data_IF_634187300964
#
_entry.id   IF_634187300964
#
_cell.length_a   1.000
_cell.length_b   1.000
_cell.length_c   1.000
_cell.angle_alpha   90.00
_cell.angle_beta   90.00
_cell.angle_gamma   90.00
#
_symmetry.space_group_name_H-M   'P 1'
#
loop_
_entity.id
_entity.type
_entity.pdbx_description
1 polymer ?
#
# COMPACT_ATOMS: atom_id res chain seq x y z
N UNK A 1 22.18 -26.83 15.15
CA UNK A 1 22.07 -26.39 13.87
C UNK A 1 21.28 -27.27 13.36
N UNK A 2 19.80 -26.87 12.72
CA UNK A 2 19.06 -28.00 11.88
C UNK A 2 18.91 -27.85 10.94
N UNK A 3 19.24 -28.14 10.15
CA UNK A 3 19.37 -28.21 8.68
C UNK A 3 18.15 -28.10 8.07
N UNK A 4 17.28 -27.10 7.95
CA UNK A 4 16.01 -26.78 6.96
C UNK A 4 16.62 -27.51 5.88
N UNK A 5 15.86 -28.76 4.99
CA UNK A 5 15.90 -29.63 4.07
C UNK A 5 14.81 -28.68 3.40
N UNK A 6 15.37 -27.74 2.60
CA UNK A 6 14.08 -27.25 1.86
C UNK A 6 13.85 -28.06 0.76
N UNK A 7 13.00 -28.53 0.31
CA UNK A 7 12.51 -29.06 -0.71
C UNK A 7 12.23 -28.70 -1.84
N UNK A 8 12.56 -29.16 -3.34
CA UNK A 8 12.39 -28.09 -4.29
C UNK A 8 10.90 -27.62 -4.60
N UNK A 9 9.86 -28.03 -3.80
CA UNK A 9 8.44 -27.29 -4.38
C UNK A 9 8.37 -26.19 -3.18
N UNK A 10 9.58 -26.01 -2.11
CA UNK A 10 9.30 -24.64 -1.11
C UNK A 10 9.83 -23.95 -1.90
N UNK A 11 10.62 -24.14 -2.95
CA UNK A 11 11.82 -23.01 -3.88
C UNK A 11 10.55 -22.58 -4.98
N UNK A 12 9.70 -23.02 -5.71
CA UNK A 12 8.67 -23.32 -6.77
C UNK A 12 8.67 -21.84 -6.83
N UNK A 13 7.74 -21.46 -5.85
CA UNK A 13 7.00 -20.14 -5.77
C UNK A 13 8.12 -19.18 -5.58
N UNK A 14 9.20 -18.91 -5.01
CA UNK A 14 10.25 -17.42 -4.61
C UNK A 14 10.72 -17.47 -5.86
N UNK A 15 10.82 -19.21 -6.54
CA UNK A 15 11.67 -18.88 -7.90
C UNK A 15 10.65 -18.15 -9.22
N UNK A 16 9.20 -18.76 -9.11
CA UNK A 16 8.68 -18.27 -10.15
C UNK A 16 8.11 -16.45 -9.77
N UNK A 17 8.09 -16.12 -8.43
CA UNK A 17 8.11 -14.56 -8.33
C UNK A 17 9.53 -14.01 -9.04
N UNK A 18 10.52 -14.59 -8.35
CA UNK A 18 11.84 -13.81 -9.14
C UNK A 18 12.28 -13.66 -10.30
N UNK A 19 11.58 -14.77 -11.14
CA UNK A 19 11.79 -14.86 -12.69
C UNK A 19 10.72 -13.68 -13.29
N UNK A 20 9.24 -13.27 -12.25
CA UNK A 20 8.54 -12.92 -12.60
C UNK A 20 8.96 -11.19 -12.42
N UNK A 21 9.23 -10.59 -11.30
CA UNK A 21 10.09 -9.79 -11.49
C UNK A 21 11.23 -9.08 -11.93
N UNK A 22 12.34 -10.23 -12.40
CA UNK A 22 13.37 -10.23 -13.73
C UNK A 22 13.00 -9.64 -14.70
N UNK A 23 11.52 -10.42 -15.48
CA UNK A 23 11.10 -10.10 -16.53
C UNK A 23 10.49 -8.51 -16.28
N UNK A 24 10.13 -8.53 -15.39
CA UNK A 24 9.03 -6.64 -14.82
C UNK A 24 10.34 -5.85 -15.70
N UNK A 25 11.38 -5.95 -14.79
CA UNK A 25 12.65 -5.25 -14.59
C UNK A 25 12.80 -4.50 -16.75
N UNK A 26 13.19 -5.63 -17.66
CA UNK A 26 13.11 -5.52 -18.70
C UNK A 26 12.03 -4.67 -19.44
N UNK A 27 10.85 -4.85 -18.88
CA UNK A 27 9.30 -4.03 -19.24
C UNK A 27 9.35 -2.80 -18.53
N UNK A 28 10.49 -2.00 -17.87
CA UNK A 28 10.46 -0.67 -17.03
C UNK A 28 11.16 -0.07 -18.52
N UNK A 29 10.20 1.26 -19.08
CA UNK A 29 10.90 2.20 -19.57
C UNK A 29 11.07 3.83 -19.01
N UNK A 30 12.26 4.62 -19.43
CA UNK A 30 12.34 5.80 -18.77
C UNK A 30 10.85 6.59 -19.54
N UNK A 31 10.04 6.90 -18.60
CA UNK A 31 8.99 7.71 -18.78
C UNK A 31 8.90 9.18 -17.36
N UNK A 32 8.54 10.37 -18.15
CA UNK A 32 8.33 11.48 -17.86
C UNK A 32 9.46 12.29 -16.88
N UNK A 33 9.87 12.05 -15.34
CA UNK A 33 10.75 12.64 -14.73
C UNK A 33 12.23 11.46 -14.95
N UNK A 34 12.28 10.39 -15.38
CA UNK A 34 13.18 9.28 -15.67
C UNK A 34 14.08 9.98 -16.55
N UNK A 35 14.00 10.55 -17.94
CA UNK A 35 14.00 12.01 -18.93
C UNK A 35 15.08 12.26 -18.39
N UNK A 36 14.15 13.16 -17.28
CA UNK A 36 14.71 14.82 -16.33
C UNK A 36 15.80 14.33 -15.93
N UNK A 37 15.88 13.07 -14.98
CA UNK A 37 16.92 12.69 -14.13
C UNK A 37 17.97 12.10 -14.64
N UNK A 38 18.01 11.34 -16.25
CA UNK A 38 18.76 10.76 -16.78
C UNK A 38 19.78 11.45 -17.66
N UNK A 39 19.34 13.17 -18.26
CA UNK A 39 20.01 14.09 -18.79
C UNK A 39 20.35 15.31 -17.48
N UNK A 40 20.01 15.62 -16.39
CA UNK A 40 20.00 16.51 -15.78
C UNK A 40 21.06 16.46 -15.25
N UNK A 41 22.11 15.51 -14.77
CA UNK A 41 23.27 15.46 -14.21
C UNK A 41 24.63 15.52 -15.91
N UNK A 42 24.05 15.23 -16.50
CA UNK A 42 25.16 15.60 -17.73
C UNK A 42 25.02 17.38 -17.97
N UNK A 43 24.11 18.29 -17.39
CA UNK A 43 23.74 19.47 -17.84
C UNK A 43 23.67 20.36 -16.97
N UNK A 44 24.97 20.80 -15.98
CA UNK A 44 24.84 22.14 -15.08
C UNK A 44 23.52 23.02 -14.84
N UNK A 45 22.51 23.18 -16.05
CA UNK A 45 21.53 24.32 -15.73
C UNK A 45 20.46 23.32 -15.48
N UNK A 46 20.83 21.84 -15.62
CA UNK A 46 19.43 21.00 -14.95
C UNK A 46 20.04 20.19 -13.77
N UNK A 47 21.27 20.28 -13.32
CA UNK A 47 21.03 19.81 -12.02
C UNK A 47 20.97 20.38 -10.93
N UNK A 48 19.98 21.67 -10.81
CA UNK A 48 19.39 22.40 -10.13
C UNK A 48 17.85 21.74 -9.57
N UNK A 49 17.17 21.35 -10.74
CA UNK A 49 16.02 20.26 -10.76
C UNK A 49 16.35 18.94 -10.43
N UNK A 50 17.11 18.72 -10.28
CA UNK A 50 17.28 17.20 -9.76
C UNK A 50 16.70 16.54 -9.03
N UNK A 51 17.12 17.61 -7.76
CA UNK A 51 16.57 17.54 -6.66
C UNK A 51 15.84 18.26 -5.70
N UNK A 52 14.79 18.84 -6.02
CA UNK A 52 14.13 19.86 -5.57
C UNK A 52 13.16 19.99 -4.78
N UNK A 53 13.39 18.56 -3.84
CA UNK A 53 12.31 18.24 -3.04
C UNK A 53 11.74 17.29 -1.87
N UNK A 54 13.35 17.42 -1.17
CA UNK A 54 13.57 16.54 0.12
C UNK A 54 13.20 14.99 0.37
N UNK A 55 12.97 14.52 -1.19
CA UNK A 55 12.96 13.09 -1.13
C UNK A 55 14.21 11.89 -1.38
N UNK A 56 14.75 11.99 -0.65
CA UNK A 56 16.81 12.13 -0.07
C UNK A 56 16.63 10.60 -1.20
N UNK A 57 16.02 9.59 -0.53
CA UNK A 57 16.31 8.60 -0.50
C UNK A 57 15.73 7.71 -2.17
N UNK A 58 14.52 8.57 -1.73
CA UNK A 58 13.35 8.13 -3.67
C UNK A 58 14.33 8.88 -5.01
N UNK A 59 15.16 9.83 -4.59
CA UNK A 59 15.77 10.49 -6.01
C UNK A 59 17.30 9.80 -6.18
N UNK A 60 18.02 9.64 -4.65
CA UNK A 60 18.96 8.81 -4.85
C UNK A 60 19.05 7.38 -5.63
N UNK A 61 17.95 6.74 -5.26
CA UNK A 61 17.89 5.34 -5.33
C UNK A 61 16.95 5.40 -7.53
N UNK A 62 16.35 5.98 -7.26
CA UNK A 62 15.82 6.38 -9.21
C UNK A 62 16.64 6.65 -9.37
N UNK A 63 17.68 7.96 -9.11
CA UNK A 63 19.04 8.20 -10.44
C UNK A 63 19.90 6.70 -10.13
N UNK A 64 20.36 6.16 -9.07
CA UNK A 64 20.65 4.81 -9.60
C UNK A 64 20.28 3.69 -10.36
N UNK A 65 18.91 3.47 -10.08
CA UNK A 65 18.55 2.85 -11.23
C UNK A 65 18.37 2.84 -12.11
N UNK A 66 18.60 4.15 -12.71
CA UNK A 66 17.79 4.98 -14.20
C UNK A 66 19.32 5.63 -15.00
N UNK A 67 20.63 5.54 -14.20
CA UNK A 67 21.97 5.29 -14.76
C UNK A 67 23.06 4.00 -14.66
N UNK A 68 22.46 3.01 -13.96
CA UNK A 68 23.10 2.29 -13.76
C UNK A 68 22.04 0.80 -13.92
N UNK A 69 22.05 0.35 -15.15
CA UNK A 69 21.57 -0.82 -15.31
C UNK A 69 21.60 -2.42 -14.86
N UNK A 70 22.92 -2.60 -14.63
CA UNK A 70 23.01 -3.82 -13.40
C UNK A 70 22.38 -3.31 -11.78
N UNK A 71 22.69 -1.57 -11.40
CA UNK A 71 21.64 -1.90 -9.95
C UNK A 71 20.50 -2.00 -10.10
N UNK A 72 19.73 -1.32 -11.56
CA UNK A 72 18.34 -1.31 -11.85
C UNK A 72 18.12 -2.82 -11.71
N UNK A 73 18.23 -3.89 -12.19
CA UNK A 73 18.25 -5.57 -12.17
C UNK A 73 18.22 -5.59 -11.09
N UNK A 74 19.43 -5.60 -10.48
CA UNK A 74 19.64 -6.42 -9.14
C UNK A 74 18.49 -5.58 -8.21
N UNK A 75 18.78 -3.91 -7.82
CA UNK A 75 17.43 -3.29 -7.04
C UNK A 75 15.89 -4.01 -7.19
N UNK A 76 15.54 -3.98 -8.41
CA UNK A 76 13.97 -3.52 -8.85
C UNK A 76 13.93 -5.19 -8.71
N UNK A 77 14.32 -6.17 -9.45
CA UNK A 77 14.37 -7.84 -9.03
C UNK A 77 14.18 -7.91 -7.49
N UNK A 78 15.17 -7.70 -6.92
CA UNK A 78 14.95 -8.08 -5.74
C UNK A 78 13.78 -7.57 -4.84
N UNK A 79 13.80 -6.13 -4.81
CA UNK A 79 12.58 -5.29 -4.11
C UNK A 79 10.92 -5.70 -4.76
N UNK A 80 11.00 -5.83 -6.24
CA UNK A 80 9.34 -6.65 -6.25
C UNK A 80 9.10 -8.09 -5.94
N UNK A 81 10.53 -8.71 -6.22
CA UNK A 81 10.28 -10.20 -5.83
C UNK A 81 10.00 -10.02 -3.87
N UNK A 82 10.50 -9.18 -3.33
CA UNK A 82 10.67 -9.11 -1.81
C UNK A 82 9.30 -8.39 -1.51
N UNK A 83 8.35 -7.69 -2.15
CA UNK A 83 7.15 -6.93 -1.66
C UNK A 83 5.94 -8.51 -2.02
N UNK A 84 6.39 -8.89 -3.36
CA UNK A 84 4.95 -10.16 -3.77
C UNK A 84 5.49 -11.34 -2.67
N UNK A 85 6.88 -11.75 -2.46
CA UNK A 85 6.91 -12.55 -1.17
C UNK A 85 6.25 -12.00 0.49
N UNK A 86 6.57 -10.99 0.83
CA UNK A 86 5.65 -10.09 1.79
C UNK A 86 4.20 -10.50 1.62
N UNK A 87 3.83 -9.98 0.74
CA UNK A 87 2.50 -9.83 0.50
C UNK A 87 1.85 -11.45 0.78
N UNK A 88 2.38 -12.46 0.05
CA UNK A 88 2.08 -13.78 0.21
C UNK A 88 2.06 -14.20 1.64
N UNK A 89 3.05 -13.59 2.47
CA UNK A 89 3.42 -14.42 3.51
C UNK A 89 2.34 -13.65 4.92
N UNK A 90 1.89 -11.97 4.62
CA UNK A 90 1.18 -12.06 5.42
C UNK A 90 -0.38 -12.56 5.29
N UNK A 91 -1.03 -13.36 4.28
CA UNK A 91 -1.83 -13.81 4.06
C UNK A 91 -1.52 -15.32 4.82
N UNK A 92 -0.59 -16.37 4.50
CA UNK A 92 -0.49 -17.11 5.31
C UNK A 92 -0.02 -17.41 6.64
N UNK A 93 -1.10 -16.56 7.79
CA UNK A 93 -0.66 -16.06 8.66
C UNK A 93 -0.74 -17.61 9.92
N UNK A 94 -0.94 -18.34 9.73
CA UNK A 94 -0.65 -19.90 10.50
C UNK A 94 -0.46 -20.58 9.89
N UNK A 95 -0.61 -21.46 9.00
CA UNK A 95 -0.73 -22.64 8.58
C UNK A 95 0.58 -22.14 6.54
N UNK A 96 1.74 -22.50 6.40
CA UNK A 96 2.00 -22.75 5.14
C UNK A 96 0.81 -23.12 4.10
N UNK A 97 0.35 -22.54 3.28
CA UNK A 97 -0.89 -23.07 2.22
C UNK A 97 -0.19 -22.22 0.97
N UNK A 98 0.40 -23.12 0.27
CA UNK A 98 1.01 -22.85 -0.88
C UNK A 98 0.15 -22.00 -1.64
N UNK A 99 -0.98 -22.73 -2.07
CA UNK A 99 -2.27 -22.34 -2.84
C UNK A 99 -2.25 -20.82 -2.54
N UNK A 100 -2.76 -20.45 -1.55
CA UNK A 100 -2.83 -19.07 -0.90
C UNK A 100 -1.73 -17.97 -1.41
N UNK A 101 -0.66 -18.41 -1.51
CA UNK A 101 0.74 -17.77 -2.26
C UNK A 101 0.64 -17.09 -3.71
N UNK A 102 0.12 -18.54 -4.16
CA UNK A 102 -0.05 -18.74 -5.85
C UNK A 102 -1.46 -17.70 -5.75
N UNK A 103 -2.34 -17.83 -4.74
CA UNK A 103 -3.65 -16.74 -5.01
C UNK A 103 -3.55 -15.40 -5.06
N UNK A 104 -2.44 -14.99 -3.98
CA UNK A 104 -1.87 -13.86 -3.36
C UNK A 104 -1.16 -13.13 -4.69
N UNK A 105 0.01 -13.95 -5.18
CA UNK A 105 0.49 -13.55 -6.63
C UNK A 105 -0.57 -13.37 -7.94
N UNK A 106 -1.49 -14.44 -7.76
CA UNK A 106 -2.39 -13.82 -9.38
C UNK A 106 -3.28 -12.90 -9.10
N UNK A 107 -3.39 -12.38 -7.66
CA UNK A 107 -4.50 -11.44 -7.53
C UNK A 107 -3.12 -9.93 -7.68
N UNK A 108 -1.91 -10.55 -6.94
CA UNK A 108 -0.99 -9.31 -7.51
C UNK A 108 -0.81 -9.24 -9.38
N UNK A 109 -0.93 -9.85 -10.23
CA UNK A 109 -0.60 -9.77 -11.70
C UNK A 109 -2.10 -9.32 -11.99
N UNK A 110 -3.13 -9.22 -11.30
CA UNK A 110 -4.41 -8.68 -11.92
C UNK A 110 -4.45 -7.32 -11.51
N UNK A 111 -3.40 -6.37 -11.00
CA UNK A 111 -3.38 -5.07 -10.36
C UNK A 111 -3.78 -4.43 -11.92
N UNK A 112 -4.58 -3.26 -11.65
CA UNK A 112 -5.22 -2.22 -12.50
C UNK A 112 -3.81 -2.02 -13.35
N UNK A 113 -3.94 -1.55 -14.67
CA UNK A 113 -2.86 -1.13 -15.59
C UNK A 113 -2.84 0.35 -15.49
N UNK A 114 -3.36 0.99 -15.00
CA UNK A 114 -2.87 2.41 -14.31
C UNK A 114 -2.53 2.18 -13.06
N UNK A 115 -2.14 1.44 -12.55
CA UNK A 115 -1.85 1.49 -10.68
C UNK A 115 -0.53 1.28 -11.57
N UNK A 116 -0.21 -0.42 -12.18
CA UNK A 116 1.04 -0.84 -12.89
C UNK A 116 1.94 0.16 -13.77
N UNK A 117 1.11 0.85 -14.57
CA UNK A 117 1.69 2.31 -14.78
C UNK A 117 2.83 3.24 -13.97
N UNK A 118 2.17 3.60 -13.07
CA UNK A 118 2.43 4.44 -11.65
C UNK A 118 3.47 3.99 -10.72
N UNK A 119 3.25 2.42 -10.23
CA UNK A 119 4.01 1.79 -9.55
C UNK A 119 5.10 0.85 -10.42
N UNK A 120 5.20 0.32 -11.77
CA UNK A 120 5.85 -1.04 -11.84
C UNK A 120 6.78 -0.47 -12.93
N UNK A 121 5.97 0.15 -14.12
CA UNK A 121 6.92 0.63 -15.22
C UNK A 121 7.43 2.18 -15.25
N UNK A 122 7.14 2.89 -14.46
CA UNK A 122 7.85 4.17 -13.81
C UNK A 122 9.27 4.16 -13.19
N UNK A 123 10.15 4.23 -13.06
CA UNK A 123 11.41 3.71 -12.20
C UNK A 123 11.42 4.75 -11.28
N UNK A 124 11.03 5.98 -11.38
CA UNK A 124 11.09 7.22 -10.65
C UNK A 124 9.89 7.04 -9.47
N UNK A 125 9.01 6.39 -10.34
CA UNK A 125 7.39 6.30 -9.48
C UNK A 125 7.41 4.91 -8.24
N UNK A 126 8.19 3.71 -9.04
CA UNK A 126 8.80 2.40 -8.61
C UNK A 126 9.34 2.76 -6.68
N UNK A 127 10.95 3.84 -7.49
CA UNK A 127 11.33 4.14 -6.01
C UNK A 127 10.46 4.53 -4.43
N UNK A 128 9.38 5.82 -5.13
CA UNK A 128 8.74 6.34 -4.70
C UNK A 128 8.08 5.64 -3.85
N UNK A 129 7.06 4.74 -4.47
CA UNK A 129 5.56 4.45 -4.48
C UNK A 129 6.03 2.32 -3.68
N UNK A 130 6.86 1.91 -4.33
CA UNK A 130 6.70 0.40 -4.16
C UNK A 130 8.34 -0.02 -2.80
N UNK A 131 9.09 0.82 -2.94
CA UNK A 131 10.12 0.52 -2.01
C UNK A 131 9.85 0.79 -0.25
N UNK A 132 9.06 1.71 -0.19
CA UNK A 132 8.49 2.05 1.11
C UNK A 132 7.35 1.09 1.66
N UNK A 133 6.79 1.09 1.06
CA UNK A 133 5.84 -0.07 1.17
C UNK A 133 6.59 -1.37 1.86
N UNK A 134 7.85 -2.08 1.25
CA UNK A 134 8.58 -3.07 1.35
C UNK A 134 9.07 -2.80 3.21
N UNK A 135 9.28 -1.52 3.21
CA UNK A 135 9.85 -0.93 4.78
C UNK A 135 8.60 -1.06 5.84
N UNK A 136 7.32 -0.33 5.28
CA UNK A 136 6.09 -0.87 5.88
C UNK A 136 5.36 -2.14 6.19
N UNK A 137 5.21 -3.58 5.39
CA UNK A 137 5.60 -4.19 5.63
C UNK A 137 6.39 -4.78 6.34
N UNK A 138 7.80 -4.81 6.42
CA UNK A 138 8.36 -5.72 7.25
C UNK A 138 8.02 -4.84 9.05
N UNK A 139 8.24 -3.87 9.32
CA UNK A 139 8.05 -3.22 10.35
C UNK A 139 6.59 -3.89 10.50
N UNK A 140 5.64 -4.37 10.24
CA UNK A 140 4.01 -4.69 10.51
C UNK A 140 3.94 -5.87 10.77
N UNK A 141 4.76 -6.80 10.14
CA UNK A 141 5.31 -7.98 10.23
C UNK A 141 6.00 -8.25 11.54
N UNK A 142 6.90 -7.85 11.53
CA UNK A 142 7.57 -7.38 13.29
C UNK A 142 6.93 -7.29 14.30
N UNK A 143 5.16 -6.31 14.07
CA UNK A 143 4.42 -5.82 15.00
C UNK A 143 3.84 -6.87 15.39
N UNK A 144 3.23 -7.88 14.34
CA UNK A 144 2.36 -8.71 14.24
C UNK A 144 3.16 -10.03 14.81
N UNK A 145 4.50 -10.59 14.94
CA UNK A 145 4.95 -10.99 15.77
C UNK A 145 5.24 -10.49 17.08
N UNK A 146 5.43 -9.44 17.66
CA UNK A 146 5.01 -8.88 18.54
C UNK A 146 4.06 -8.94 19.41
N UNK A 147 2.58 -8.52 18.73
CA UNK A 147 1.89 -9.13 19.01
C UNK A 147 0.80 -10.34 19.66
N UNK A 148 1.73 -11.12 18.78
CA UNK A 148 1.34 -12.58 19.02
C UNK A 148 1.86 -13.35 20.52
N UNK A 149 2.72 -12.40 20.95
CA UNK A 149 3.96 -12.58 22.50
C UNK A 149 4.94 -13.36 21.94
N UNK A 150 5.55 -13.36 20.61
CA UNK A 150 6.50 -13.59 20.45
C UNK A 150 7.74 -13.05 20.78
N UNK A 151 8.89 -13.25 21.40
CA UNK A 151 10.21 -12.78 22.16
C UNK A 151 10.93 -12.60 21.01
N UNK A 152 11.06 -11.04 20.81
CA UNK A 152 11.58 -10.90 19.76
C UNK A 152 12.81 -10.17 20.49
N UNK A 153 13.93 -10.10 19.81
CA UNK A 153 15.62 -9.31 20.30
C UNK A 153 15.55 -8.13 20.10
N UNK A 154 15.39 -7.24 21.22
CA UNK A 154 14.83 -5.70 21.37
C UNK A 154 16.08 -4.87 20.79
N UNK A 155 17.61 -5.66 21.05
CA UNK A 155 18.56 -4.57 20.87
C UNK A 155 18.82 -4.46 19.96
N UNK A 156 18.86 -5.74 18.90
CA UNK A 156 18.66 -5.63 17.46
C UNK A 156 17.51 -4.96 16.55
N UNK A 157 16.50 -4.97 16.73
CA UNK A 157 15.47 -4.47 16.51
C UNK A 157 15.08 -3.03 16.55
N UNK A 158 15.46 -2.26 17.60
CA UNK A 158 15.45 -1.41 17.69
C UNK A 158 16.03 0.10 16.80
N UNK A 159 17.59 -0.40 16.18
CA UNK A 159 18.03 0.50 15.02
C UNK A 159 17.46 -0.06 14.17
N UNK A 160 17.29 -1.16 14.07
CA UNK A 160 16.65 -1.44 12.52
C UNK A 160 15.12 -0.75 12.47
N UNK A 161 13.97 -1.00 12.94
CA UNK A 161 13.12 -0.35 13.06
C UNK A 161 13.39 1.53 13.17
N UNK A 162 13.77 2.02 14.07
CA UNK A 162 14.54 3.23 13.82
C UNK A 162 14.71 4.00 12.57
N UNK A 163 15.62 2.85 11.63
CA UNK A 163 16.18 2.87 10.52
C UNK A 163 15.22 2.86 8.97
N UNK A 164 13.84 1.89 9.67
CA UNK A 164 13.24 1.58 8.61
C UNK A 164 12.01 2.75 8.58
N UNK A 165 11.96 3.33 10.31
CA UNK A 165 10.81 4.48 9.86
C UNK A 165 11.62 5.67 9.17
N UNK A 166 12.33 6.11 10.00
CA UNK A 166 13.56 7.27 9.16
C UNK A 166 13.63 7.12 7.94
N UNK A 167 14.12 6.11 7.54
CA UNK A 167 14.61 6.20 5.87
C UNK A 167 13.38 5.78 5.16
N UNK A 168 12.24 5.39 5.62
CA UNK A 168 11.01 5.56 4.81
C UNK A 168 10.07 6.87 4.76
N UNK A 169 10.01 7.28 5.86
CA UNK A 169 9.91 9.27 5.67
C UNK A 169 10.74 9.57 4.51
N UNK A 170 11.51 9.24 3.92
CA UNK A 170 12.27 9.94 2.98
C UNK A 170 12.12 9.67 1.37
N UNK A 171 11.24 9.02 1.12
CA UNK A 171 10.01 8.96 -0.17
C UNK A 171 9.94 9.40 -0.68
N UNK A 172 9.18 9.92 0.04
CA UNK A 172 7.59 10.94 -0.53
C UNK A 172 6.96 11.70 0.87
N UNK A 173 6.76 12.77 0.40
CA UNK A 173 5.71 14.04 1.18
C UNK A 173 4.60 12.77 2.14
N UNK A 174 3.68 12.23 0.93
CA UNK A 174 2.60 11.67 1.58
C UNK A 174 3.01 10.15 2.26
N UNK A 175 4.04 9.63 1.31
CA UNK A 175 4.27 8.38 2.10
C UNK A 175 5.12 8.50 3.69
N UNK A 176 5.95 10.02 3.89
CA UNK A 176 6.15 10.62 4.94
C UNK A 176 5.18 10.32 6.35
N UNK A 177 3.90 11.18 5.84
CA UNK A 177 2.83 11.14 6.53
C UNK A 177 2.26 9.92 7.04
N UNK A 178 2.23 8.94 6.26
CA UNK A 178 1.66 7.74 6.05
C UNK A 178 2.45 6.59 7.42
N UNK A 179 3.75 7.45 7.29
CA UNK A 179 4.54 6.35 8.26
C UNK A 179 4.71 6.87 9.51
N UNK A 180 4.57 7.78 9.96
CA UNK A 180 4.28 8.73 11.09
C UNK A 180 2.86 8.48 11.46
N UNK A 181 1.78 8.90 10.59
CA UNK A 181 0.59 8.29 11.12
C UNK A 181 0.51 6.62 11.41
N UNK A 182 1.18 5.71 10.92
CA UNK A 182 1.08 4.54 11.06
C UNK A 182 2.06 3.95 12.85
N UNK A 183 2.97 4.87 12.62
CA UNK A 183 3.41 4.83 13.93
C UNK A 183 2.90 5.13 14.77
N UNK A 184 2.20 6.28 14.81
CA UNK A 184 1.43 6.85 16.22
C UNK A 184 0.31 5.82 16.24
N UNK A 185 -0.74 4.72 15.19
CA UNK A 185 -1.08 3.78 15.34
C UNK A 185 -0.98 2.95 16.23
N UNK A 186 0.36 2.52 15.56
CA UNK A 186 1.15 1.30 16.56
C UNK A 186 1.30 1.34 17.80
N UNK A 187 1.68 2.26 18.23
CA UNK A 187 1.63 3.16 19.33
C UNK A 187 0.76 3.01 20.47
N UNK A 188 -0.54 3.70 19.79
CA UNK A 188 -2.14 3.19 20.31
C UNK A 188 -2.51 2.18 20.65
N UNK A 189 -2.48 1.81 19.69
CA UNK A 189 -3.09 0.33 19.67
C UNK A 189 -2.71 -0.96 20.63
N UNK A 190 -0.82 -0.44 20.62
CA UNK A 190 -0.19 -1.64 21.39
C UNK A 190 -1.04 -0.88 23.03
N UNK A 191 -0.50 0.34 23.43
CA UNK A 191 -1.14 1.01 24.72
C UNK A 191 -2.75 0.90 25.33
N UNK A 192 -3.69 0.56 24.13
CA UNK A 192 -4.76 0.11 24.23
C UNK A 192 -5.15 -1.23 24.87
N UNK A 193 -4.19 -2.59 24.36
CA UNK A 193 -4.16 -4.03 24.85
C UNK A 193 -3.63 -4.24 26.43
N UNK A 194 -4.86 -4.39 26.97
CA UNK A 194 -3.84 -4.30 28.50
C UNK A 194 -2.72 -5.67 28.65
N UNK A 195 -2.99 -6.82 27.75
CA UNK A 195 -2.27 -8.01 27.70
C UNK A 195 -0.62 -7.86 26.97
N UNK A 196 -0.69 -6.35 26.69
CA UNK A 196 0.72 -6.02 25.50
C UNK A 196 1.65 -4.40 26.10
N UNK A 197 2.55 -4.61 26.57
CA UNK A 197 3.67 -3.75 26.55
C UNK A 197 3.98 -2.73 25.67
N UNK A 198 4.46 -2.01 25.81
CA UNK A 198 5.33 -0.59 24.41
C UNK A 198 6.61 -0.79 23.94
N UNK A 199 6.67 -1.79 23.35
CA UNK A 199 7.92 -1.60 22.95
C UNK A 199 9.32 -0.96 22.38
N UNK A 200 10.12 -1.00 22.59
CA UNK A 200 11.25 -0.13 22.40
C UNK A 200 11.45 -0.13 20.70
N UNK A 201 11.22 -1.41 20.01
CA UNK A 201 11.15 -0.96 18.53
C UNK A 201 10.45 -0.45 18.10
N UNK A 202 9.10 -0.35 18.97
CA UNK A 202 8.29 -0.02 18.40
C UNK A 202 8.10 1.78 18.16
N UNK A 203 8.54 2.62 19.64
CA UNK A 203 8.96 4.11 19.82
C UNK A 203 9.71 3.90 18.43
N UNK A 204 10.76 3.21 18.43
CA UNK A 204 12.35 3.84 17.53
C UNK A 204 11.42 4.00 16.15
N UNK A 205 10.50 3.09 15.76
CA UNK A 205 9.94 3.28 14.47
C UNK A 205 9.27 4.13 14.67
N UNK A 206 8.29 5.16 15.12
CA UNK A 206 7.66 6.06 15.25
C UNK A 206 8.80 7.24 15.05
N UNK A 207 9.59 7.40 16.03
CA UNK A 207 11.11 8.51 16.53
C UNK A 207 11.27 8.63 15.04
N UNK A 208 12.04 7.82 14.61
CA UNK A 208 12.31 7.36 13.26
C UNK A 208 11.56 7.96 12.33
N UNK A 209 10.70 7.93 11.92
CA UNK A 209 9.47 8.63 11.00
C UNK A 209 9.53 9.49 10.89
N UNK A 210 8.90 9.99 12.53
CA UNK A 210 8.64 11.65 12.84
C UNK A 210 10.15 12.38 12.41
N UNK A 211 11.23 12.17 12.61
CA UNK A 211 12.72 12.73 12.41
C UNK A 211 13.14 12.00 10.58
N UNK A 212 12.90 11.45 10.08
CA UNK A 212 12.39 11.51 8.62
C UNK A 212 11.44 12.34 7.98
N UNK A 213 10.86 12.41 8.61
CA UNK A 213 9.49 13.89 8.17
C UNK A 213 10.18 14.92 8.30
N UNK A 214 10.61 15.32 9.75
CA UNK A 214 11.26 16.59 10.17
C UNK A 214 12.85 17.13 9.15
N UNK A 215 13.18 16.40 8.57
CA UNK A 215 14.72 16.04 7.74
C UNK A 215 14.22 16.09 6.45
N UNK A 216 12.81 15.74 5.93
CA UNK A 216 12.31 15.87 4.67
C UNK A 216 12.10 17.43 4.57
N UNK A 217 11.15 18.26 5.75
CA UNK A 217 10.25 19.28 5.64
C UNK A 217 11.46 20.43 5.99
N UNK A 218 12.58 20.19 6.59
CA UNK A 218 13.65 21.33 6.84
C UNK A 218 14.27 21.80 5.09
N UNK A 219 13.93 21.45 4.37
CA UNK A 219 14.58 21.86 2.88
C UNK A 219 14.28 22.87 2.99
N UNK A 220 14.82 23.74 1.99
CA UNK A 220 14.57 25.50 1.97
C UNK A 220 13.61 25.39 0.90
N UNK A 221 13.37 24.41 -0.19
CA UNK A 221 12.43 24.41 -1.31
C UNK A 221 10.94 24.15 -0.51
N UNK A 222 10.45 23.63 0.81
CA UNK A 222 9.13 23.64 1.26
C UNK A 222 9.31 25.27 1.94
N UNK A 223 10.06 25.69 2.40
CA UNK A 223 10.03 27.12 3.38
C UNK A 223 10.14 28.56 2.46
N UNK A 224 9.72 28.00 0.27
CA UNK A 224 10.12 28.74 -0.36
C UNK A 224 8.16 29.02 -0.55
N UNK A 225 7.76 27.58 -0.87
CA UNK A 225 6.83 27.44 -1.14
C UNK A 225 5.55 27.69 0.15
N UNK A 226 5.92 27.58 1.07
CA UNK A 226 5.44 28.46 2.15
C UNK A 226 5.12 30.01 2.47
N UNK A 227 6.24 30.74 1.68
CA UNK A 227 6.70 31.97 1.82
C UNK A 227 6.54 32.53 0.59
N UNK A 228 5.81 32.12 -0.34
CA UNK A 228 5.55 32.31 -2.10
C UNK A 228 6.44 33.12 -2.27
N UNK A 229 7.54 32.65 -2.34
CA UNK A 229 9.05 33.57 -2.62
C UNK A 229 9.45 33.45 -3.96
N UNK A 230 9.35 32.26 -4.53
CA UNK A 230 9.79 31.95 -5.70
C UNK A 230 9.16 30.79 -6.83
N UNK A 231 9.38 31.09 -7.92
CA UNK A 231 8.17 30.36 -8.91
C UNK A 231 8.91 28.60 -9.31
N UNK A 232 9.59 28.59 -8.96
CA UNK A 232 10.18 27.46 -9.55
C UNK A 232 9.91 25.92 -9.13
N UNK A 233 8.83 25.96 -8.06
CA UNK A 233 8.39 24.79 -7.80
C UNK A 233 6.69 25.16 -8.00
N UNK A 234 6.39 24.05 -8.81
CA UNK A 234 4.84 24.03 -9.47
C UNK A 234 4.06 23.45 -8.45
N UNK A 235 3.96 24.29 -7.49
CA UNK A 235 2.96 23.45 -6.27
C UNK A 235 2.73 24.35 -5.56
N UNK A 236 1.81 24.79 -5.16
CA UNK A 236 1.04 25.43 -4.58
C UNK A 236 -0.04 24.88 -3.99
N UNK A 237 0.50 25.38 -2.34
CA UNK A 237 -0.75 24.77 -1.10
C UNK A 237 -1.84 25.12 -1.02
N UNK A 238 -2.74 25.52 -1.68
CA UNK A 238 -3.85 25.85 -1.52
C UNK A 238 -4.95 24.71 -0.23
N UNK A 239 -5.24 25.26 0.59
CA UNK A 239 -6.39 24.70 1.29
C UNK A 239 -7.71 25.45 0.95
N UNK A 240 -8.22 24.66 -0.48
CA UNK A 240 -9.51 24.72 -0.83
C UNK A 240 -10.36 23.59 -0.53
N UNK A 241 -11.19 23.42 0.10
CA UNK A 241 -12.26 22.50 0.03
C UNK A 241 -12.85 21.85 -0.83
N UNK A 242 -12.82 22.41 -1.70
CA UNK A 242 -13.70 22.38 -3.05
C UNK A 242 -12.78 21.47 -4.08
N UNK A 243 -11.62 22.29 -4.02
CA UNK A 243 -10.12 20.86 -4.66
C UNK A 243 -9.98 19.78 -4.04
N UNK A 244 -10.41 19.71 -2.43
CA UNK A 244 -9.72 18.70 -1.58
C UNK A 244 -10.84 17.28 -2.34
N UNK A 245 -12.44 17.92 -1.86
CA UNK A 245 -13.62 17.15 -2.86
C UNK A 245 -13.43 16.77 -4.03
N UNK A 246 -12.62 17.32 -4.81
CA UNK A 246 -12.81 17.20 -5.96
C UNK A 246 -11.36 16.14 -6.65
N UNK A 247 -10.37 16.31 -5.67
CA UNK A 247 -9.11 15.17 -5.69
C UNK A 247 -10.08 13.59 -5.22
N UNK A 248 -10.24 13.61 -3.66
CA UNK A 248 -10.98 12.37 -3.40
C UNK A 248 -11.94 11.74 -4.02
N UNK A 249 -13.17 12.43 -4.00
CA UNK A 249 -14.37 11.89 -5.05
C UNK A 249 -14.19 11.51 -6.56
N UNK A 250 -13.13 12.40 -7.52
CA UNK A 250 -12.74 12.16 -8.83
C UNK A 250 -11.60 11.50 -8.99
N UNK A 251 -10.71 11.58 -8.76
CA UNK A 251 -9.29 10.95 -8.59
C UNK A 251 -8.47 9.87 -8.07
N UNK A 252 -8.75 9.93 -6.43
CA UNK A 252 -8.96 8.93 -5.72
C UNK A 252 -9.73 8.21 -5.38
N UNK A 253 -11.04 8.32 -5.31
CA UNK A 253 -11.53 7.24 -4.84
C UNK A 253 -12.13 6.19 -6.36
N UNK A 254 -12.35 6.54 -7.80
CA UNK A 254 -12.72 5.90 -8.60
C UNK A 254 -11.52 5.07 -8.94
N UNK A 255 -9.83 5.79 -9.17
CA UNK A 255 -9.23 4.81 -9.15
C UNK A 255 -8.94 3.38 -8.36
N UNK A 256 -8.95 3.77 -6.78
CA UNK A 256 -8.95 2.69 -6.43
C UNK A 256 -9.70 1.73 -6.09
N UNK A 257 -11.25 2.06 -6.33
CA UNK A 257 -12.29 1.22 -6.16
C UNK A 257 -12.98 0.73 -7.43
N UNK A 258 -12.45 1.19 -8.62
CA UNK A 258 -13.37 0.64 -9.69
C UNK A 258 -12.78 -0.58 -10.48
N UNK A 259 -11.24 -0.13 -10.56
CA UNK A 259 -10.30 -1.34 -11.32
C UNK A 259 -9.84 -2.33 -10.89
N UNK A 260 -10.56 -2.60 -9.44
CA UNK A 260 -9.76 -4.05 -8.88
C UNK A 260 -11.35 -5.51 -9.05
N UNK A 261 -11.47 -4.91 -10.44
CA UNK A 261 -13.11 -6.09 -10.26
C UNK A 261 -12.36 -7.73 -9.91
N UNK A 262 -11.68 -8.31 -10.38
CA UNK A 262 -11.07 -9.89 -9.69
C UNK A 262 -11.13 -9.95 -7.78
N UNK A 263 -10.72 -8.67 -7.35
CA UNK A 263 -10.42 -8.22 -6.20
C UNK A 263 -11.89 -8.02 -5.22
N UNK A 264 -12.83 -7.78 -5.86
CA UNK A 264 -14.13 -7.66 -5.18
C UNK A 264 -14.90 -8.75 -6.06
N UNK A 265 -14.65 -9.60 -6.85
CA UNK A 265 -15.52 -11.03 -7.07
C UNK A 265 -14.62 -11.87 -5.87
N UNK A 266 -13.67 -11.66 -5.55
CA UNK A 266 -12.95 -12.75 -4.58
C UNK A 266 -13.46 -12.36 -2.99
N UNK A 267 -13.48 -10.87 -2.78
CA UNK A 267 -14.15 -10.44 -2.08
C UNK A 267 -15.48 -10.92 -1.22
N UNK A 268 -16.37 -10.77 -2.50
CA UNK A 268 -18.10 -11.15 -2.61
C UNK A 268 -17.79 -12.73 -1.82
N UNK A 269 -16.94 -13.34 -3.15
CA UNK A 269 -17.56 -14.93 -2.99
C UNK A 269 -17.00 -15.36 -1.32
N UNK A 270 -15.62 -14.44 -1.13
CA UNK A 270 -15.43 -14.93 0.11
C UNK A 270 -16.19 -14.94 1.15
N UNK A 271 -16.65 -13.40 1.78
CA UNK A 271 -17.83 -13.39 2.29
C UNK A 271 -19.01 -14.00 2.25
N UNK A 272 -19.95 -14.06 0.81
CA UNK A 272 -20.89 -15.40 0.96
C UNK A 272 -20.29 -16.67 1.17
N UNK A 273 -19.32 -17.53 1.16
CA UNK A 273 -19.01 -18.50 1.72
C UNK A 273 -19.04 -18.86 3.17
N UNK A 274 -18.83 -17.61 3.72
CA UNK A 274 -18.55 -17.41 5.30
C UNK A 274 -19.92 -17.08 5.67
N UNK A 275 -20.60 -16.50 5.02
CA UNK A 275 -22.07 -16.25 5.56
C UNK A 275 -22.93 -17.51 5.67
N UNK A 276 -22.77 -18.14 4.16
CA UNK A 276 -23.32 -19.92 4.06
C UNK A 276 -22.85 -20.63 5.63
N UNK A 277 -21.49 -20.78 5.83
CA UNK A 277 -20.94 -21.67 6.93
C UNK A 277 -21.48 -20.82 8.57
N UNK A 278 -21.94 -19.92 8.20
CA UNK A 278 -21.59 -18.79 9.68
C UNK A 278 -22.83 -19.79 10.48
N UNK A 279 -22.56 -20.28 11.52
CA UNK A 279 -23.70 -20.85 12.44
C UNK A 279 -24.58 -19.36 13.38
N UNK A 280 -25.96 -19.67 13.02
CA UNK A 280 -26.94 -18.50 12.87
C UNK A 280 -27.87 -18.57 14.50
N UNK A 281 -27.55 -19.72 14.62
CA UNK A 281 -28.39 -19.87 16.35
C UNK A 281 -28.62 -18.74 17.03
N UNK A 282 -27.63 -18.11 17.05
CA UNK A 282 -27.70 -17.03 18.22
C UNK A 282 -28.25 -15.75 17.71
N UNK A 283 -28.49 -15.44 16.64
CA UNK A 283 -28.63 -13.93 15.85
C UNK A 283 -29.78 -13.35 15.92
N UNK A 284 -30.10 -12.12 16.69
CA UNK A 284 -31.18 -11.47 16.35
C UNK A 284 -31.75 -11.36 14.99
N UNK A 285 -32.76 -10.72 14.76
CA UNK A 285 -33.16 -10.69 13.72
C UNK A 285 -32.96 -9.82 12.54
N UNK A 286 -32.95 -8.53 13.71
CA UNK A 286 -32.22 -7.41 13.19
C UNK A 286 -30.77 -7.61 12.38
N UNK A 287 -30.13 -8.35 12.99
CA UNK A 287 -28.73 -8.51 12.99
C UNK A 287 -28.56 -9.19 11.52
N UNK A 288 -29.58 -10.31 11.16
CA UNK A 288 -29.75 -11.21 10.34
C UNK A 288 -30.23 -10.34 8.69
N UNK A 289 -30.80 -9.08 9.17
CA UNK A 289 -31.35 -8.10 8.23
C UNK A 289 -30.06 -6.83 7.85
N UNK A 290 -29.40 -6.69 8.71
CA UNK A 290 -28.24 -5.63 8.30
C UNK A 290 -27.06 -7.06 7.61
N UNK A 291 -26.89 -8.25 8.12
CA UNK A 291 -26.22 -8.78 7.06
C UNK A 291 -26.62 -9.15 5.93
N UNK A 292 -27.65 -8.83 5.76
CA UNK A 292 -28.65 -9.56 4.19
C UNK A 292 -27.95 -8.15 3.35
N UNK A 293 -28.34 -7.12 4.08
CA UNK A 293 -28.19 -6.18 3.49
C UNK A 293 -27.13 -5.60 3.13
N UNK A 294 -26.10 -5.93 3.34
CA UNK A 294 -24.40 -5.45 3.61
C UNK A 294 -23.71 -6.37 2.79
N UNK A 295 -24.27 -7.73 2.93
CA UNK A 295 -24.05 -8.79 1.45
C UNK A 295 -24.71 -8.11 0.15
N UNK A 296 -25.80 -8.06 0.09
CA UNK A 296 -26.06 -7.58 -1.04
C UNK A 296 -25.36 -6.37 -1.56
N UNK A 297 -25.20 -5.20 -0.54
CA UNK A 297 -24.10 -4.28 -0.92
C UNK A 297 -22.78 -4.31 -1.88
N UNK A 298 -22.80 -5.66 -0.84
CA UNK A 298 -20.97 -6.39 -1.43
C UNK A 298 -20.68 -6.64 -2.79
N UNK A 299 -21.88 -7.85 -3.12
CA UNK A 299 -22.40 -8.38 -4.16
C UNK A 299 -22.94 -7.66 -5.18
N UNK A 300 -23.40 -6.43 -5.15
CA UNK A 300 -23.46 -5.54 -5.98
C UNK A 300 -22.86 -4.68 -6.87
N UNK A 301 -21.66 -4.45 -5.58
CA UNK A 301 -20.37 -3.63 -6.05
C UNK A 301 -19.55 -4.57 -6.82
N UNK A 302 -19.19 -5.62 -6.31
CA UNK A 302 -18.47 -6.75 -7.47
C UNK A 302 -18.94 -6.63 -8.81
N UNK A 303 -20.17 -7.13 -9.06
CA UNK A 303 -20.72 -6.72 -10.50
C UNK A 303 -20.75 -5.30 -10.98
N UNK A 304 -21.12 -4.37 -10.33
CA UNK A 304 -21.26 -2.74 -10.91
C UNK A 304 -19.52 -2.78 -11.19
N UNK A 305 -18.72 -3.26 -10.74
CA UNK A 305 -16.89 -3.23 -10.71
C UNK A 305 -16.75 -4.33 -12.43
N UNK A 306 -17.30 -5.16 -12.22
CA UNK A 306 -17.07 -5.87 -13.39
C UNK A 306 -17.59 -4.75 -14.69
N UNK A 307 -18.92 -4.48 -14.45
CA UNK A 307 -19.57 -3.49 -15.82
C UNK A 307 -18.62 -2.15 -15.67
N UNK A 308 -18.11 -1.63 -15.35
CA UNK A 308 -17.34 -0.66 -15.44
C UNK A 308 -16.00 -1.12 -16.07
N UNK A 309 -15.31 -1.80 -15.64
CA UNK A 309 -14.43 -3.13 -16.41
C UNK A 309 -14.77 -3.18 -17.91
N UNK A 310 -15.78 -3.84 -18.22
CA UNK A 310 -16.06 -4.26 -19.25
C UNK A 310 -16.60 -2.68 -20.37
N UNK A 311 -16.28 -1.75 -19.79
CA UNK A 311 -16.74 -0.28 -20.80
C UNK A 311 -17.76 0.14 -20.83
N UNK A 312 -18.43 0.30 -20.08
CA UNK A 312 -19.54 0.84 -19.64
C UNK A 312 -19.78 1.72 -18.72
N UNK A 313 -19.10 2.96 -19.05
CA UNK A 313 -18.88 4.26 -18.18
C UNK A 313 -20.34 4.83 -18.04
N UNK A 314 -20.22 5.01 -16.57
CA UNK A 314 -21.41 5.88 -15.99
C UNK A 314 -21.65 6.87 -16.84
N UNK A 315 -20.40 7.37 -16.45
CA UNK A 315 -19.93 8.92 -16.67
C UNK A 315 -20.42 9.43 -18.28
N UNK A 316 -20.97 8.53 -19.29
CA UNK A 316 -21.59 8.61 -20.67
C UNK A 316 -22.86 9.04 -20.47
N UNK A 317 -23.49 8.85 -19.55
CA UNK A 317 -24.74 9.14 -19.02
C UNK A 317 -25.82 10.86 -18.40
N UNK A 318 -24.84 11.87 -18.14
CA UNK A 318 -25.10 12.99 -17.94
C UNK A 318 -23.95 13.94 -17.30
N UNK A 319 -24.14 15.16 -17.64
CA UNK A 319 -22.85 16.60 -17.75
C UNK A 319 -23.00 17.09 -16.16
N UNK A 320 -23.11 16.35 -15.12
CA UNK A 320 -23.75 17.01 -13.94
C UNK A 320 -23.00 16.53 -13.02
N UNK A 321 -22.33 15.75 -12.68
CA UNK A 321 -21.06 14.81 -11.97
C UNK A 321 -21.97 14.07 -10.89
N UNK A 322 -23.32 14.29 -10.88
CA UNK A 322 -23.98 13.30 -10.15
C UNK A 322 -23.93 12.19 -10.18
N UNK A 323 -23.78 11.52 -11.17
CA UNK A 323 -22.64 9.84 -11.67
C UNK A 323 -21.27 9.85 -10.60
N UNK A 324 -20.74 10.93 -10.31
CA UNK A 324 -19.57 10.37 -9.42
C UNK A 324 -19.45 10.56 -8.16
N UNK A 325 -20.68 11.23 -8.07
CA UNK A 325 -21.34 11.42 -6.14
C UNK A 325 -22.00 10.16 -6.01
N UNK A 326 -22.77 9.45 -6.91
CA UNK A 326 -23.80 8.12 -6.36
C UNK A 326 -22.19 6.97 -6.61
N UNK A 327 -21.55 7.13 -7.23
CA UNK A 327 -20.20 6.36 -7.52
C UNK A 327 -20.03 6.26 -6.08
N UNK A 328 -19.41 6.97 -6.01
CA UNK A 328 -18.94 7.64 -4.52
C UNK A 328 -19.33 7.26 -3.97
N UNK A 329 -20.79 7.15 -3.07
CA UNK A 329 -21.66 7.12 -2.19
C UNK A 329 -22.05 5.25 -2.31
N UNK A 330 -21.89 4.91 -3.17
CA UNK A 330 -21.28 3.61 -3.27
C UNK A 330 -20.68 2.58 -3.17
N UNK A 331 -19.22 3.33 -3.19
CA UNK A 331 -17.71 2.79 -2.72
C UNK A 331 -18.02 2.71 -1.33
N UNK A 332 -18.48 4.10 -0.70
CA UNK A 332 -18.22 4.03 0.61
C UNK A 332 -19.42 3.05 1.50
N UNK A 333 -20.41 2.99 1.22
CA UNK A 333 -21.15 2.16 1.86
C UNK A 333 -20.57 0.23 1.48
N UNK A 334 -19.95 0.13 0.10
CA UNK A 334 -19.25 -0.77 -0.32
C UNK A 334 -17.98 -1.13 0.84
N UNK A 335 -17.25 0.04 1.59
CA UNK A 335 -16.59 -0.55 2.11
C UNK A 335 -16.55 -0.37 3.84
N UNK A 336 -18.00 -0.02 4.01
CA UNK A 336 -18.40 -0.47 5.60
C UNK A 336 -19.16 -1.49 5.22
N UNK A 337 -19.80 -1.64 4.35
CA UNK A 337 -20.16 -3.08 4.05
C UNK A 337 -19.11 -4.27 4.22
N UNK A 338 -18.12 -4.03 3.77
CA UNK A 338 -16.92 -5.04 3.42
C UNK A 338 -16.45 -5.20 5.11
N UNK A 339 -16.38 -3.75 6.21
CA UNK A 339 -15.80 -3.95 7.71
C UNK A 339 -16.44 -4.56 8.28
N UNK A 340 -18.33 -4.09 8.03
CA UNK A 340 -18.98 -4.83 8.98
C UNK A 340 -19.21 -6.68 8.69
N UNK A 341 -19.18 -6.45 7.58
CA UNK A 341 -19.20 -8.59 7.06
C UNK A 341 -18.09 -8.91 7.79
N UNK A 342 -17.12 -8.51 7.68
CA UNK A 342 -15.60 -9.12 8.27
C UNK A 342 -15.92 -9.11 9.87
N UNK A 343 -15.83 -8.04 10.70
CA UNK A 343 -16.32 -7.97 11.46
C UNK A 343 -17.76 -8.75 12.58
N UNK A 344 -18.35 -9.12 11.39
CA UNK A 344 -19.69 -10.20 12.38
C UNK A 344 -18.95 -11.87 12.17
N UNK A 345 -18.84 -11.91 10.42
CA UNK A 345 -18.76 -13.28 10.09
C UNK A 345 -17.03 -13.90 10.82
N UNK A 346 -16.51 -13.07 11.05
CA UNK A 346 -14.80 -13.25 11.50
C UNK A 346 -14.97 -13.41 12.93
N UNK A 347 -14.30 -14.47 13.94
CA UNK A 347 -14.64 -13.89 14.82
C UNK A 347 -13.24 -12.82 15.42
N UNK A 348 -13.38 -12.41 16.62
CA UNK A 348 -12.54 -11.13 16.95
C UNK A 348 -11.15 -11.16 17.18
N UNK A 349 -10.79 -11.88 16.81
CA UNK A 349 -9.08 -12.50 16.71
C UNK A 349 -8.78 -12.40 14.84
N UNK A 350 -9.82 -12.48 14.85
CA UNK A 350 -9.49 -12.16 12.98
C UNK A 350 -10.18 -10.34 12.39
N UNK A 351 -10.69 -9.53 13.13
CA UNK A 351 -11.58 -8.61 12.84
C UNK A 351 -10.27 -7.88 12.82
N UNK A 352 -8.91 -7.77 13.70
CA UNK A 352 -7.87 -7.15 13.96
C UNK A 352 -7.32 -7.03 12.44
N UNK A 353 -6.91 -8.19 11.66
CA UNK A 353 -6.32 -8.27 10.66
C UNK A 353 -7.10 -7.57 9.71
N UNK A 354 -8.31 -7.85 9.29
CA UNK A 354 -9.40 -7.39 8.06
C UNK A 354 -9.18 -5.44 8.46
N UNK A 355 -9.18 -5.04 9.47
CA UNK A 355 -9.19 -3.46 9.74
C UNK A 355 -7.66 -2.85 9.57
N UNK A 356 -6.66 -3.90 9.41
CA UNK A 356 -5.84 -2.90 9.31
C UNK A 356 -5.22 -3.39 7.44
N UNK A 357 -6.03 -4.27 7.09
CA UNK A 357 -5.81 -4.52 5.49
C UNK A 357 -6.39 -3.98 4.68
N UNK A 358 -7.46 -3.31 4.90
CA UNK A 358 -8.69 -2.25 4.60
C UNK A 358 -8.04 -0.65 5.00
#
# INVERSE_FOLDING_TARGET
MEKIKLRARDLLFPAAVFLFAAVCCFSTTLIGDDYYMYYAFDKAGLYAFAFTNGRYIANNLAFLMIRYPAVKAVLYTLTLSLLIMLLARFVQFREKRPAVSWLAFGLFLTMPAAIVRETETWLFGYAVHVIPVIFTLLYMRLCFRSFRGEQLKQRALIPLCGLLGFAGALFAEHISILHVVFGIFVLLYAACRKDQRLRAFQIAFAAGAAAGLCVMLLRPEYGDVLNETESLTYREISFDITQMYYHLYKMIIPMFAKQFCLLHLCIAGALLMLFVRADRSGWKKGRILYVRLTLGCTVAYAVYSVMMTAGVPLKSLTGSERVSALETAFVFLYMLSVIYLARVLTGRQRLLRVTVYI
#
